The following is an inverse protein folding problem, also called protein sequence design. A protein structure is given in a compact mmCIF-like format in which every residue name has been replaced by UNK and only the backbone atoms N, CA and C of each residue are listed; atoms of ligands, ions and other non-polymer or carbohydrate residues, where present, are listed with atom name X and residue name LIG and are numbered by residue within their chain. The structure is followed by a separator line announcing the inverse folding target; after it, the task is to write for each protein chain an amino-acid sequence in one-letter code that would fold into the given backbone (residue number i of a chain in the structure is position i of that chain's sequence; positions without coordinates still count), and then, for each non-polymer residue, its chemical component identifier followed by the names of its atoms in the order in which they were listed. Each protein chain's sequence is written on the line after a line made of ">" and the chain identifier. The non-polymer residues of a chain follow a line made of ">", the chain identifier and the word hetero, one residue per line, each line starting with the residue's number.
data_IF_706772705256
#
_entry.id   IF_706772705256
#
_cell.length_a   1.000
_cell.length_b   1.000
_cell.length_c   1.000
_cell.angle_alpha   90.00
_cell.angle_beta   90.00
_cell.angle_gamma   90.00
#
_symmetry.space_group_name_H-M   'P 1'
#
loop_
_entity.id
_entity.type
_entity.pdbx_description
1 polymer ?
#
# COMPACT_ATOMS: atom_id res chain seq x y z
N UNK A 1 -11.46 -6.10 -27.45
CA UNK A 1 -11.69 -5.47 -26.14
C UNK A 1 -11.84 -6.12 -24.99
N UNK A 2 -10.97 -6.52 -24.40
CA UNK A 2 -11.72 -7.65 -23.25
C UNK A 2 -11.56 -6.73 -21.66
N UNK A 3 -13.23 -6.42 -21.65
CA UNK A 3 -13.50 -6.03 -20.30
C UNK A 3 -12.64 -6.69 -18.94
N UNK A 4 -12.74 -7.77 -19.22
CA UNK A 4 -12.75 -8.94 -17.96
C UNK A 4 -11.35 -8.19 -17.35
N UNK A 5 -10.14 -8.40 -18.56
CA UNK A 5 -8.45 -7.72 -18.26
C UNK A 5 -8.72 -6.13 -17.66
N UNK A 6 -9.31 -5.29 -18.18
CA UNK A 6 -9.49 -4.05 -17.56
C UNK A 6 -10.25 -4.16 -16.24
N UNK A 7 -11.14 -4.63 -15.69
CA UNK A 7 -11.29 -5.13 -14.89
C UNK A 7 -10.70 -5.66 -13.49
N UNK A 8 -9.79 -6.18 -13.99
CA UNK A 8 -8.65 -6.36 -12.75
C UNK A 8 -7.58 -5.15 -13.18
N UNK A 9 -6.89 -4.53 -13.86
CA UNK A 9 -6.54 -3.87 -13.91
C UNK A 9 -7.05 -2.52 -12.94
N UNK A 10 -8.48 -2.03 -13.35
CA UNK A 10 -8.83 -0.41 -12.90
C UNK A 10 -9.03 -1.36 -11.47
N UNK A 11 -9.25 -2.57 -10.97
CA UNK A 11 -8.89 -2.81 -9.97
C UNK A 11 -7.78 -2.54 -8.93
N UNK A 12 -6.67 -2.91 -9.49
CA UNK A 12 -6.05 -2.50 -9.29
C UNK A 12 -5.29 -1.24 -8.77
N UNK A 13 -5.86 -0.18 -10.04
CA UNK A 13 -5.50 1.32 -9.76
C UNK A 13 -6.31 1.46 -8.81
N UNK A 14 -7.26 1.26 -8.39
CA UNK A 14 -8.64 1.85 -7.57
C UNK A 14 -7.46 1.26 -5.89
N UNK A 15 -6.71 0.64 -5.58
CA UNK A 15 -6.19 -0.47 -4.62
C UNK A 15 -5.10 0.77 -4.34
N UNK A 16 -3.73 1.27 -5.11
CA UNK A 16 -2.88 1.66 -5.73
C UNK A 16 -3.71 3.43 -4.75
N UNK A 17 -4.40 4.02 -5.65
CA UNK A 17 -5.02 4.84 -5.36
C UNK A 17 -5.60 5.05 -4.26
N UNK A 18 -6.25 4.30 -3.27
CA UNK A 18 -6.44 4.18 -1.62
C UNK A 18 -5.10 4.05 -1.24
N UNK A 19 -4.46 3.30 -1.33
CA UNK A 19 -2.75 3.44 -0.67
C UNK A 19 -2.26 4.63 -1.06
N UNK A 20 -2.07 5.64 -1.87
CA UNK A 20 -1.93 6.97 -1.88
C UNK A 20 -2.56 7.56 -1.01
N UNK A 21 -3.55 7.73 -0.51
CA UNK A 21 -4.46 8.10 0.54
C UNK A 21 -4.13 8.15 1.54
N UNK A 22 -3.62 7.10 2.13
CA UNK A 22 -2.64 6.72 3.49
C UNK A 22 -1.36 7.47 3.67
N UNK A 23 -1.10 8.28 4.69
CA UNK A 23 -0.08 8.75 4.83
C UNK A 23 0.35 7.54 6.47
N UNK A 24 2.14 8.04 6.44
CA UNK A 24 2.62 7.61 7.66
C UNK A 24 2.49 9.06 8.52
N UNK A 25 2.61 8.65 9.94
CA UNK A 25 2.08 10.15 10.63
C UNK A 25 3.10 10.77 11.06
N UNK A 26 4.17 9.83 10.85
CA UNK A 26 5.46 10.76 10.88
C UNK A 26 6.50 10.93 9.52
N UNK A 27 6.15 11.11 8.71
CA UNK A 27 6.32 11.21 7.17
C UNK A 27 5.54 11.87 6.21
N UNK A 28 5.56 13.05 6.21
CA UNK A 28 4.63 13.49 5.34
C UNK A 28 4.24 13.39 3.55
N UNK A 29 4.56 11.67 3.24
CA UNK A 29 4.42 11.00 2.24
C UNK A 29 3.77 9.86 2.35
N UNK A 30 2.70 9.37 1.45
CA UNK A 30 2.04 8.41 1.44
C UNK A 30 2.56 7.19 1.64
N UNK A 31 1.64 5.99 1.93
CA UNK A 31 2.53 5.10 2.27
C UNK A 31 2.88 4.08 0.81
N UNK A 32 2.42 4.53 -0.34
CA UNK A 32 2.85 4.33 -1.56
C UNK A 32 4.17 4.59 -2.17
N UNK A 33 3.96 5.94 -1.92
CA UNK A 33 5.20 6.34 -2.42
C UNK A 33 6.55 6.29 -1.35
N UNK A 34 6.09 5.86 -0.44
CA UNK A 34 7.33 5.93 0.70
C UNK A 34 7.90 4.21 0.07
N UNK A 35 7.31 3.63 -0.05
CA UNK A 35 7.70 2.20 -0.46
C UNK A 35 7.46 1.27 0.81
N UNK A 36 6.68 1.64 1.37
CA UNK A 36 6.19 0.31 2.05
C UNK A 36 5.05 -0.71 1.98
N UNK A 37 4.83 -0.37 0.69
CA UNK A 37 3.87 -1.65 -0.10
C UNK A 37 4.98 -2.53 -1.19
N UNK A 38 5.27 -3.62 -0.68
CA UNK A 38 5.85 -4.33 -1.32
C UNK A 38 5.21 -5.21 -2.67
N UNK A 39 3.73 -5.09 -2.52
CA UNK A 39 2.99 -6.49 -3.17
C UNK A 39 1.85 -5.93 -3.00
N UNK A 40 0.71 -6.53 -4.17
CA UNK A 40 -0.63 -5.92 -4.13
C UNK A 40 -0.92 -7.44 -4.79
N UNK A 41 -1.71 -8.27 -4.22
CA UNK A 41 -2.32 -9.48 -5.04
C UNK A 41 -3.88 -9.78 -4.79
N UNK A 42 -4.12 -9.93 -5.85
CA UNK A 42 -5.77 -9.71 -6.29
C UNK A 42 -6.23 -10.83 -6.90
N UNK A 43 -7.14 -11.80 -6.41
CA UNK A 43 -7.18 -12.73 -7.27
C UNK A 43 -8.62 -12.79 -7.83
N UNK A 44 -9.28 -13.70 -8.47
CA UNK A 44 -10.30 -13.75 -9.17
C UNK A 44 -11.79 -13.94 -8.44
N UNK A 45 -11.76 -13.98 -6.72
CA UNK A 45 -12.80 -13.72 -6.65
C UNK A 45 -12.56 -11.93 -5.64
N UNK A 46 -11.98 -11.52 -6.20
CA UNK A 46 -11.43 -10.10 -5.43
C UNK A 46 -11.08 -10.05 -4.28
N UNK A 47 -10.45 -11.04 -3.74
CA UNK A 47 -9.78 -11.02 -2.75
C UNK A 47 -8.62 -10.72 -2.71
N UNK A 48 -8.04 -9.32 -1.73
CA UNK A 48 -6.43 -8.56 -2.28
C UNK A 48 -5.94 -8.84 -1.15
N UNK A 49 -4.51 -9.01 -1.12
CA UNK A 49 -3.73 -9.58 -0.29
C UNK A 49 -2.35 -8.27 -0.50
N UNK A 50 -2.28 -7.23 0.75
CA UNK A 50 -1.26 -6.46 0.22
C UNK A 50 0.31 -6.92 1.51
N UNK A 51 0.71 -6.98 0.92
CA UNK A 51 2.42 -7.22 1.56
C UNK A 51 3.03 -6.04 1.72
N UNK A 52 3.36 -5.43 2.87
CA UNK A 52 3.78 -4.16 3.07
C UNK A 52 4.78 -4.17 4.22
N UNK A 53 5.55 -3.44 4.89
CA UNK A 53 6.66 -2.87 5.32
C UNK A 53 6.32 -1.84 6.58
N UNK A 54 7.05 -1.59 7.37
CA UNK A 54 7.07 -0.36 7.78
C UNK A 54 8.62 -0.18 8.49
N UNK A 55 9.11 1.65 8.25
CA UNK A 55 9.45 1.89 8.41
C UNK A 55 10.76 1.96 9.53
N UNK A 56 10.13 1.31 10.95
CA UNK A 56 10.89 0.98 11.74
C UNK A 56 10.05 -0.52 12.85
N UNK A 57 10.67 -1.90 12.77
CA UNK A 57 9.81 -2.54 13.56
C UNK A 57 9.16 -2.21 15.00
N UNK A 58 10.04 -1.11 15.41
CA UNK A 58 9.12 -0.79 16.93
C UNK A 58 8.16 0.49 16.90
N UNK A 59 7.56 0.76 15.55
CA UNK A 59 6.91 1.97 15.58
C UNK A 59 5.47 1.86 16.23
N UNK A 60 5.05 2.76 16.77
CA UNK A 60 3.58 2.24 17.56
C UNK A 60 2.58 2.35 16.25
N UNK A 61 3.10 2.77 15.10
CA UNK A 61 1.65 2.98 13.98
C UNK A 61 2.04 1.13 13.59
N UNK A 62 2.84 0.29 14.20
CA UNK A 62 3.20 -0.88 13.82
C UNK A 62 1.87 -1.83 13.68
N UNK A 63 0.76 -1.70 14.99
CA UNK A 63 -0.70 -2.33 14.67
C UNK A 63 -1.55 -1.52 14.17
N UNK A 64 -1.60 -0.21 14.21
CA UNK A 64 -2.46 0.68 13.42
C UNK A 64 -2.75 0.94 12.05
N UNK A 65 -1.61 0.99 11.76
CA UNK A 65 -1.18 1.06 9.99
C UNK A 65 -1.35 0.24 9.01
N UNK A 66 -1.24 -0.81 9.55
CA UNK A 66 -1.91 -2.13 8.63
C UNK A 66 -3.71 -2.36 8.72
N UNK A 67 -3.90 -2.29 9.31
CA UNK A 67 -5.09 -2.29 9.86
C UNK A 67 -6.16 -1.17 9.53
N UNK A 68 -5.63 0.27 9.18
CA UNK A 68 -6.21 1.27 8.12
C UNK A 68 -6.44 0.87 7.07
N UNK A 69 -5.05 0.51 6.40
CA UNK A 69 -4.76 -0.04 4.80
C UNK A 69 -5.85 -0.81 4.35
N UNK A 70 -6.05 -2.11 5.72
CA UNK A 70 -6.64 -3.39 5.44
C UNK A 70 -8.63 -2.51 5.29
N UNK A 71 -8.75 -1.74 6.66
CA UNK A 71 -10.10 -1.09 6.43
C UNK A 71 -10.65 -0.40 5.26
N UNK A 72 -9.75 0.43 4.45
CA UNK A 72 -9.72 1.13 3.67
C UNK A 72 -10.03 0.31 2.10
N UNK A 73 -9.19 -0.06 2.14
CA UNK A 73 -9.25 -0.72 0.88
C UNK A 73 -10.29 -1.86 0.84
N UNK A 74 -11.04 -2.17 2.11
CA UNK A 74 -11.93 -3.40 1.75
C UNK A 74 -13.30 -2.49 1.91
N UNK A 75 -13.42 -1.01 1.37
CA UNK A 75 -14.10 -0.06 1.59
C UNK A 75 -14.47 0.16 0.25
N UNK A 76 -13.58 -0.55 -0.89
CA UNK A 76 -13.68 -0.44 -2.27
C UNK A 76 -14.89 -1.43 -2.61
N UNK A 77 -15.78 -0.80 -3.29
CA UNK A 77 -17.31 -2.00 -3.25
C UNK A 77 -16.50 -2.91 -4.31
N UNK A 78 -15.79 -2.67 -4.94
CA UNK A 78 -15.11 -3.79 -5.72
C UNK A 78 -14.42 -5.06 -5.36
N UNK A 79 -13.84 -4.78 -3.79
CA UNK A 79 -12.60 -5.99 -3.02
C UNK A 79 -14.50 -6.26 -1.93
N UNK A 80 -13.74 -8.22 -2.27
CA UNK A 80 -14.59 -8.74 -1.54
C UNK A 80 -14.01 -8.76 -0.17
N UNK A 81 -12.58 -9.08 0.17
CA UNK A 81 -12.08 -9.17 0.98
C UNK A 81 -10.46 -8.79 0.69
N UNK A 82 -10.33 -8.19 1.67
CA UNK A 82 -8.32 -7.52 2.08
C UNK A 82 -8.02 -8.23 3.53
N UNK A 83 -6.73 -8.26 3.53
CA UNK A 83 -5.69 -8.81 3.97
C UNK A 83 -4.24 -8.20 3.77
N UNK A 84 -4.01 -7.55 5.23
CA UNK A 84 -2.30 -6.88 4.90
C UNK A 84 -1.19 -7.69 5.53
N UNK A 85 -0.33 -8.52 5.30
CA UNK A 85 0.91 -8.99 5.58
C UNK A 85 1.95 -8.04 5.71
N UNK A 86 2.60 -7.81 7.05
CA UNK A 86 3.88 -7.31 7.94
C UNK A 86 4.76 -8.53 7.26
N UNK A 87 5.81 -7.70 6.30
CA UNK A 87 7.06 -8.31 6.37
C UNK A 87 8.23 -7.43 6.68
N UNK A 88 9.55 -7.48 7.02
CA UNK A 88 10.62 -6.82 7.27
C UNK A 88 11.78 -7.26 6.17
N UNK A 89 11.53 -8.11 5.53
CA UNK A 89 12.49 -8.78 4.67
C UNK A 89 12.02 -8.64 3.02
N UNK A 90 12.35 -7.86 2.54
CA UNK A 90 13.52 -6.64 2.90
C UNK A 90 13.47 -5.74 3.30
N UNK A 91 14.26 -5.22 4.40
CA UNK A 91 14.09 -3.74 5.39
C UNK A 91 14.00 -2.82 4.60
N UNK A 92 12.95 -1.58 4.60
CA UNK A 92 12.91 -0.76 4.34
C UNK A 92 14.38 0.06 4.27
N UNK A 93 13.96 0.75 3.46
CA UNK A 93 14.98 1.69 3.08
C UNK A 93 14.91 3.21 2.79
N UNK A 94 15.38 4.25 2.22
CA UNK A 94 15.41 5.32 1.78
C UNK A 94 15.16 4.98 -0.06
N UNK A 95 15.97 4.40 -0.04
CA UNK A 95 16.14 3.74 -1.45
C UNK A 95 14.73 3.21 -2.10
N UNK A 96 13.73 2.78 -1.69
CA UNK A 96 12.69 2.11 -1.60
C UNK A 96 11.77 3.27 -2.08
N UNK A 97 12.09 4.37 -1.55
CA UNK A 97 11.12 5.63 -1.77
C UNK A 97 11.05 5.74 -3.50
N UNK A 98 9.78 6.48 -4.20
CA UNK A 98 9.47 7.03 -5.10
C UNK A 98 10.16 8.08 -5.32
N UNK A 99 10.46 8.68 -6.32
CA UNK A 99 11.30 10.10 -6.71
C UNK A 99 10.91 11.12 -6.34
N UNK A 100 9.10 10.77 -6.35
CA UNK A 100 8.46 11.98 -5.75
C UNK A 100 8.74 12.30 -4.24
N UNK A 101 8.74 10.94 -3.88
CA UNK A 101 8.71 11.33 -2.58
C UNK A 101 10.58 11.79 -1.71
N UNK A 102 10.76 11.41 -2.33
CA UNK A 102 12.42 12.25 -2.25
C UNK A 102 12.78 13.22 -2.42
N UNK A 103 11.55 13.69 -3.68
CA UNK A 103 11.79 15.45 -3.51
C UNK A 103 11.00 16.09 -2.49
N UNK A 104 9.87 15.39 -1.95
CA UNK A 104 8.93 16.29 -1.10
C UNK A 104 9.83 15.78 -0.15
N UNK A 105 10.87 15.41 0.12
CA UNK A 105 11.84 15.14 2.05
C UNK A 105 13.03 16.01 1.55
N UNK A 106 13.36 16.47 0.68
CA UNK A 106 14.40 16.87 -0.13
C UNK A 106 15.72 16.17 -0.23
N UNK A 107 15.35 15.22 -0.15
CA UNK A 107 16.78 14.10 -0.10
C UNK A 107 17.25 14.07 -1.78
N UNK A 108 16.26 14.79 -2.73
CA UNK A 108 16.64 14.93 -4.07
C UNK A 108 17.66 16.28 -4.63
#
# INVERSE_FOLDING_TARGET
>A
MSQEMNETADLGDKIVGVLKSIFDPEIPVDIYELGLIYDVLVNEDADVKILMTLTTPNCPVAETLPKEVEEKVKSLDAVKDAEVEITFDPPWSQDLMSEEAKLELGLL
#
